data_IF_532028835724
#
_entry.id   IF_532028835724
#
_cell.length_a   1.000
_cell.length_b   1.000
_cell.length_c   1.000
_cell.angle_alpha   90.00
_cell.angle_beta   90.00
_cell.angle_gamma   90.00
#
_symmetry.space_group_name_H-M   'P 1'
#
loop_
_entity.id
_entity.type
_entity.pdbx_description
1 polymer ?
#
# COMPACT_ATOMS: atom_id res chain seq x y z
N UNK A 1 -40.59 -5.32 0.66
CA UNK A 1 -39.25 -6.08 1.46
C UNK A 1 -38.05 -5.55 1.00
N UNK A 2 -37.99 -4.01 2.26
CA UNK A 2 -36.55 -3.21 2.34
C UNK A 2 -35.55 -3.92 2.31
N UNK A 3 -34.85 -4.33 1.81
CA UNK A 3 -33.45 -4.57 1.32
C UNK A 3 -32.61 -3.44 2.04
N UNK A 4 -31.81 -3.76 3.03
CA UNK A 4 -31.23 -3.08 3.60
C UNK A 4 -29.92 -2.80 2.86
N UNK A 5 -30.35 -1.48 2.10
CA UNK A 5 -28.92 -0.76 0.77
C UNK A 5 -27.25 -1.11 1.79
N UNK A 6 -26.85 -1.83 1.43
CA UNK A 6 -25.45 -2.47 1.62
C UNK A 6 -24.41 -1.51 1.43
N UNK A 7 -23.79 -0.86 2.14
CA UNK A 7 -22.71 0.31 2.09
C UNK A 7 -21.59 -0.47 1.25
N UNK A 8 -21.11 0.58 -0.15
CA UNK A 8 -19.66 -0.20 -0.11
C UNK A 8 -18.52 -0.88 0.61
N UNK A 9 -18.27 -1.52 0.41
CA UNK A 9 -16.93 -1.95 1.06
C UNK A 9 -15.40 -2.51 0.00
N UNK A 10 -14.20 -2.28 0.72
CA UNK A 10 -13.20 -2.51 -0.26
C UNK A 10 -13.22 -3.51 -0.95
N UNK A 11 -13.76 -4.63 -0.96
CA UNK A 11 -13.89 -5.83 -2.27
C UNK A 11 -14.91 -4.91 -2.95
N UNK A 12 -15.72 -4.67 -3.23
CA UNK A 12 -16.43 -4.04 -4.22
C UNK A 12 -16.23 -2.75 -4.55
N UNK A 13 -14.94 -2.19 -4.28
CA UNK A 13 -14.13 -1.23 -4.84
C UNK A 13 -13.15 -1.51 -5.28
N UNK A 14 -12.41 -2.63 -5.05
CA UNK A 14 -11.92 -3.84 -6.02
C UNK A 14 -12.03 -4.61 -7.36
N UNK A 15 -13.43 -4.82 -6.80
CA UNK A 15 -13.66 -4.92 -8.14
C UNK A 15 -13.99 -4.06 -9.83
N UNK A 16 -14.57 -3.06 -8.88
CA UNK A 16 -15.06 -1.83 -9.81
C UNK A 16 -13.66 -1.31 -10.29
N UNK A 17 -12.59 -1.13 -9.26
CA UNK A 17 -10.90 -1.20 -9.98
C UNK A 17 -10.56 -1.88 -11.40
N UNK A 18 -10.98 -3.35 -11.27
CA UNK A 18 -10.68 -4.47 -12.11
C UNK A 18 -11.56 -3.94 -13.64
N UNK A 19 -12.78 -3.56 -13.43
CA UNK A 19 -13.44 -2.84 -14.60
C UNK A 19 -12.81 -1.38 -15.04
N UNK A 20 -12.23 -0.68 -13.95
CA UNK A 20 -11.61 1.22 -14.02
C UNK A 20 -10.43 0.37 -14.91
N UNK A 21 -9.34 -0.39 -14.56
CA UNK A 21 -8.37 -0.90 -15.35
C UNK A 21 -8.20 -0.71 -16.86
N UNK A 22 -9.76 -1.59 -17.49
CA UNK A 22 -10.11 -1.93 -18.63
C UNK A 22 -10.05 -0.24 -19.41
N UNK A 23 -10.71 0.41 -18.66
CA UNK A 23 -10.45 1.95 -19.66
C UNK A 23 -9.55 2.83 -18.82
N UNK A 24 -8.75 2.41 -18.39
CA UNK A 24 -7.72 3.35 -18.24
C UNK A 24 -6.64 2.48 -17.75
N UNK A 25 -5.84 1.90 -18.99
CA UNK A 25 -4.71 1.07 -19.43
C UNK A 25 -3.41 1.69 -18.26
N UNK A 26 -2.68 2.57 -18.35
CA UNK A 26 -2.37 3.21 -17.00
C UNK A 26 -2.42 2.82 -16.34
N UNK A 27 -3.07 2.29 -15.63
CA UNK A 27 -3.10 1.98 -14.33
C UNK A 27 -2.62 0.16 -14.30
N UNK A 28 -2.43 -0.48 -15.41
CA UNK A 28 -1.81 -1.91 -15.16
C UNK A 28 -0.02 -1.52 -15.22
N UNK A 29 0.40 -0.05 -15.41
CA UNK A 29 1.94 0.17 -15.20
C UNK A 29 2.31 0.28 -14.08
N UNK A 30 0.85 0.42 -12.85
CA UNK A 30 1.02 0.86 -11.17
C UNK A 30 1.43 -1.14 -10.84
N UNK A 31 2.14 -1.04 -9.86
CA UNK A 31 1.91 -2.52 -8.93
C UNK A 31 0.36 -2.44 -8.23
N UNK A 32 -0.26 -3.30 -9.06
CA UNK A 32 -1.41 -3.96 -8.32
C UNK A 32 -2.06 -3.71 -6.80
N UNK A 33 -1.09 -4.05 -6.09
CA UNK A 33 -1.60 -4.35 -4.58
C UNK A 33 -1.09 -3.03 -4.40
N UNK A 34 -0.36 -2.35 -4.27
CA UNK A 34 -0.22 -0.75 -3.80
C UNK A 34 -1.52 -0.04 -4.11
N UNK A 35 -2.18 -0.29 -5.07
CA UNK A 35 -3.60 0.49 -5.69
C UNK A 35 -5.36 -0.11 -4.81
N UNK A 36 -4.82 -1.54 -4.95
CA UNK A 36 -5.90 -2.29 -3.52
C UNK A 36 -5.78 -2.10 -2.69
N UNK A 37 -4.17 -1.82 -1.62
CA UNK A 37 -4.74 -1.00 -0.71
C UNK A 37 -4.86 0.38 -0.48
N UNK A 38 -4.52 1.29 -1.48
CA UNK A 38 -5.61 2.53 -1.46
C UNK A 38 -6.86 1.79 -1.00
N UNK A 39 -7.66 0.99 -1.81
CA UNK A 39 -8.86 1.10 -1.55
C UNK A 39 -8.98 0.61 0.18
N UNK A 40 -8.47 -0.41 0.90
CA UNK A 40 -8.43 -1.11 2.24
C UNK A 40 -8.60 0.47 3.12
N UNK A 41 -7.57 1.21 2.66
CA UNK A 41 -7.63 2.55 3.63
C UNK A 41 -8.38 3.25 3.32
N UNK A 42 -9.13 3.36 2.29
CA UNK A 42 -10.31 4.25 1.91
C UNK A 42 -11.20 3.68 2.87
N UNK A 43 -11.61 2.12 2.73
CA UNK A 43 -12.72 1.37 3.48
C UNK A 43 -12.52 1.67 5.26
N UNK A 44 -11.49 1.56 5.73
CA UNK A 44 -10.85 1.79 6.86
C UNK A 44 -11.03 2.89 7.43
N UNK A 45 -10.93 4.56 7.01
CA UNK A 45 -11.56 5.94 6.68
C UNK A 45 -13.02 5.93 7.12
N UNK A 46 -13.40 5.46 5.99
CA UNK A 46 -15.02 5.71 6.19
C UNK A 46 -15.75 4.67 7.59
N UNK A 47 -15.06 3.49 7.79
CA UNK A 47 -15.19 2.71 8.96
C UNK A 47 -15.11 3.38 10.06
N UNK A 48 -14.17 4.36 10.43
CA UNK A 48 -13.39 5.22 11.25
C UNK A 48 -14.62 6.22 11.15
N UNK A 49 -14.52 6.80 10.17
CA UNK A 49 -15.87 7.94 10.30
C UNK A 49 -17.28 7.65 10.92
N UNK A 50 -17.91 6.34 10.48
CA UNK A 50 -19.11 6.05 10.62
C UNK A 50 -19.23 5.43 12.35
N UNK A 51 -17.68 5.29 12.74
CA UNK A 51 -17.42 4.62 14.15
C UNK A 51 -17.61 6.24 15.02
N UNK A 52 -17.62 7.12 14.59
CA UNK A 52 -17.39 8.81 15.08
C UNK A 52 -16.30 8.83 15.57
N UNK A 53 -15.10 8.72 15.19
CA UNK A 53 -13.73 8.20 15.50
C UNK A 53 -12.70 9.12 14.95
N UNK A 54 -13.54 9.32 14.13
CA UNK A 54 -12.03 10.25 13.27
C UNK A 54 -13.57 11.38 12.29
N UNK A 55 -13.25 12.37 11.70
CA UNK A 55 -13.55 13.76 10.81
C UNK A 55 -14.23 12.45 9.50
N UNK A 56 -14.81 13.27 8.24
CA UNK A 56 -15.07 12.98 7.15
C UNK A 56 -13.95 12.46 6.08
N UNK A 57 -13.64 11.39 5.56
CA UNK A 57 -12.30 11.26 4.91
C UNK A 57 -12.05 12.17 3.66
N UNK A 58 -10.76 12.64 3.75
CA UNK A 58 -10.22 13.75 2.36
C UNK A 58 -9.23 12.70 1.53
N UNK A 59 -9.40 13.30 0.30
CA UNK A 59 -8.02 13.09 -0.28
C UNK A 59 -6.42 13.62 0.04
N UNK A 60 -5.23 13.03 -0.02
CA UNK A 60 -4.24 13.25 0.52
C UNK A 60 -3.46 14.38 -0.34
N UNK A 61 -2.83 15.28 -0.12
CA UNK A 61 -2.40 16.49 -0.57
C UNK A 61 -1.75 15.27 -1.50
N UNK A 62 -1.15 16.00 -2.85
CA UNK A 62 -0.53 15.58 -3.37
C UNK A 62 1.20 16.56 -3.70
N UNK A 63 1.29 17.27 -2.70
CA UNK A 63 2.55 18.71 -2.44
C UNK A 63 3.41 17.97 -1.45
N UNK A 64 3.33 17.14 -0.16
CA UNK A 64 4.16 16.36 0.40
C UNK A 64 3.80 15.09 1.12
N UNK A 65 4.89 14.66 2.00
CA UNK A 65 4.26 13.42 2.15
C UNK A 65 3.65 12.14 1.57
N UNK A 66 3.86 11.86 0.10
CA UNK A 66 3.38 11.04 -0.49
C UNK A 66 3.85 9.42 0.02
N UNK A 67 2.97 8.74 -0.56
CA UNK A 67 3.57 7.36 0.36
C UNK A 67 2.75 6.67 -0.48
N UNK A 68 3.07 4.90 -1.07
CA UNK A 68 2.53 3.74 -1.10
C UNK A 68 2.97 2.70 -0.61
N UNK A 69 2.18 1.86 -0.24
CA UNK A 69 2.03 0.34 0.45
C UNK A 69 2.14 -0.67 -0.85
N UNK A 70 3.20 -1.75 -0.41
CA UNK A 70 3.04 -3.08 -0.44
C UNK A 70 3.18 -4.02 0.14
N UNK A 71 2.09 -4.50 0.10
CA UNK A 71 1.70 -5.54 1.36
C UNK A 71 2.48 -7.24 0.90
N UNK A 72 2.47 -7.04 0.18
CA UNK A 72 3.00 -8.47 -0.45
C UNK A 72 4.24 -8.79 -1.75
N UNK A 73 4.18 -10.15 -2.24
CA UNK A 73 5.32 -10.43 -3.21
C UNK A 73 6.71 -9.27 -3.50
N UNK A 74 7.33 -8.45 -2.87
CA UNK A 74 8.84 -8.68 -2.74
C UNK A 74 9.72 -9.51 -2.46
N UNK A 75 10.68 -9.30 -3.01
CA UNK A 75 11.85 -10.13 -3.10
C UNK A 75 12.99 -9.75 -2.52
N UNK A 76 13.97 -10.23 -2.01
CA UNK A 76 15.54 -10.33 -1.56
C UNK A 76 16.45 -10.96 -2.22
N UNK A 77 17.30 -9.85 -2.99
CA UNK A 77 18.43 -11.28 -3.23
C UNK A 77 19.48 -10.10 -2.88
N UNK A 78 20.95 -10.65 -2.78
CA UNK A 78 22.13 -9.78 -2.51
C UNK A 78 21.90 -8.30 -2.15
N UNK A 79 21.28 -8.05 -0.93
CA UNK A 79 21.11 -6.79 0.12
C UNK A 79 20.68 -5.88 -0.99
N UNK A 80 19.37 -6.25 -1.79
CA UNK A 80 18.70 -5.24 -2.90
C UNK A 80 17.60 -6.07 -2.44
N UNK A 81 16.54 -4.87 -2.27
CA UNK A 81 14.68 -5.41 -2.20
C UNK A 81 14.41 -5.08 -3.43
N UNK A 82 13.72 -5.95 -3.52
CA UNK A 82 12.95 -6.22 -5.03
C UNK A 82 11.61 -5.93 -5.47
N UNK A 83 11.09 -4.89 -5.48
CA UNK A 83 9.74 -4.45 -5.43
C UNK A 83 8.94 -4.95 -7.30
N UNK A 84 7.62 -5.11 -6.74
CA UNK A 84 6.70 -5.09 -8.33
C UNK A 84 6.90 -4.05 -8.80
N UNK A 85 7.76 -4.06 -10.40
CA UNK A 85 7.47 -3.63 -11.18
C UNK A 85 8.88 -2.51 -10.66
N UNK A 86 10.05 -3.28 -10.27
CA UNK A 86 11.57 -2.83 -9.97
C UNK A 86 12.13 -3.86 -9.32
N UNK A 87 12.54 -3.84 -10.92
CA UNK A 87 13.45 -5.67 -11.46
C UNK A 87 14.25 -5.22 -10.91
N UNK A 88 15.24 -4.18 -11.20
CA UNK A 88 16.66 -4.12 -11.03
C UNK A 88 17.01 -4.10 -9.58
N UNK A 89 15.79 -3.79 -8.48
CA UNK A 89 16.04 -4.02 -7.17
C UNK A 89 16.69 -2.43 -6.33
N UNK A 90 16.44 -2.68 -5.36
CA UNK A 90 16.49 -0.76 -4.57
C UNK A 90 18.13 -1.85 -3.61
N UNK A 91 19.32 -1.17 -3.38
CA UNK A 91 20.04 -1.40 -2.84
C UNK A 91 19.73 -1.33 -0.95
N UNK A 92 20.13 -2.11 0.03
CA UNK A 92 19.81 -1.77 1.24
C UNK A 92 20.93 -1.40 1.56
N UNK A 93 20.62 -0.19 2.15
CA UNK A 93 21.89 0.86 3.05
C UNK A 93 22.38 0.24 4.32
N UNK A 94 21.54 -0.42 5.26
CA UNK A 94 21.65 -0.98 6.61
C UNK A 94 22.63 -1.72 6.46
N UNK A 95 23.25 -1.69 7.82
CA UNK A 95 24.23 -2.53 8.00
C UNK A 95 23.80 -3.86 8.67
N UNK A 96 22.83 -4.15 9.07
CA UNK A 96 21.76 -5.14 9.67
C UNK A 96 21.68 -6.19 8.60
N UNK A 97 21.52 -5.75 6.93
CA UNK A 97 20.59 -6.65 6.17
C UNK A 97 19.45 -6.51 6.13
N UNK A 98 19.05 -7.05 5.30
CA UNK A 98 17.69 -6.83 4.92
C UNK A 98 16.74 -8.31 5.90
N UNK A 99 15.95 -7.91 6.74
CA UNK A 99 15.59 -9.03 7.42
C UNK A 99 14.76 -9.61 6.66
N UNK A 100 14.73 -11.17 7.45
CA UNK A 100 14.02 -12.41 6.87
C UNK A 100 12.39 -12.52 6.43
N UNK A 101 11.45 -12.23 7.49
CA UNK A 101 10.33 -12.05 7.37
C UNK A 101 10.05 -10.66 7.34
N UNK A 102 10.25 -10.24 6.20
CA UNK A 102 8.92 -8.76 5.67
C UNK A 102 7.78 -9.21 5.73
N UNK A 103 7.11 -8.20 6.33
CA UNK A 103 5.57 -8.74 6.44
C UNK A 103 4.80 -7.35 5.22
N UNK A 104 5.73 -5.93 5.37
CA UNK A 104 5.16 -5.56 4.58
C UNK A 104 6.05 -3.82 4.12
N UNK A 105 6.13 -3.40 3.27
CA UNK A 105 6.83 -2.31 3.10
C UNK A 105 6.41 -1.10 2.45
N UNK A 106 6.57 -0.05 3.29
CA UNK A 106 5.74 1.71 3.25
C UNK A 106 7.15 2.26 2.51
N UNK A 107 7.13 2.42 0.96
CA UNK A 107 7.29 3.99 -0.29
C UNK A 107 7.34 4.99 0.39
N UNK A 108 7.88 5.72 1.08
CA UNK A 108 7.20 7.17 1.14
C UNK A 108 8.66 8.32 0.03
N UNK A 109 8.23 9.63 0.06
CA UNK A 109 8.91 10.24 -0.60
C UNK A 109 9.11 11.21 0.15
N UNK A 110 9.90 11.77 0.29
CA UNK A 110 10.32 13.47 0.88
C UNK A 110 10.59 13.89 -0.36
N UNK A 111 11.02 15.36 -0.17
CA UNK A 111 11.47 16.13 -1.06
C UNK A 111 12.29 15.84 -2.26
N UNK A 112 13.47 14.95 -2.17
CA UNK A 112 14.36 14.84 -3.36
C UNK A 112 14.58 13.05 -2.91
N UNK A 113 14.15 12.59 -2.05
CA UNK A 113 14.48 11.13 -1.33
C UNK A 113 13.44 10.43 -1.22
N UNK A 114 13.73 8.82 -2.08
CA UNK A 114 12.89 7.63 -1.50
C UNK A 114 12.98 7.06 -0.12
N UNK A 115 12.17 6.60 0.68
CA UNK A 115 12.34 5.72 1.54
C UNK A 115 11.97 4.07 1.80
N UNK A 116 12.40 3.26 1.99
CA UNK A 116 11.55 2.40 1.89
C UNK A 116 11.97 1.91 4.01
N UNK A 117 10.43 1.96 4.49
CA UNK A 117 10.76 1.00 5.65
C UNK A 117 10.04 -0.33 5.54
N UNK A 118 10.55 -1.12 5.93
CA UNK A 118 9.96 -2.70 6.31
C UNK A 118 9.48 -3.18 7.91
N UNK A 119 8.80 -3.51 7.62
CA UNK A 119 8.13 -3.95 8.85
C UNK A 119 7.61 -5.73 8.79
N UNK A 120 8.53 -6.01 9.63
CA UNK A 120 9.03 -7.55 9.75
C UNK A 120 8.85 -8.33 11.28
N UNK A 121 8.83 -9.07 11.37
CA UNK A 121 8.66 -10.27 12.69
C UNK A 121 9.92 -10.65 12.87
N UNK A 122 10.22 -10.34 14.09
CA UNK A 122 11.67 -10.77 14.43
C UNK A 122 11.29 -11.87 15.82
N UNK A 123 11.62 -13.37 15.74
CA UNK A 123 11.91 -13.61 17.58
C UNK A 123 12.87 -13.48 18.48
N UNK A 124 13.87 -12.58 17.90
CA UNK A 124 14.69 -12.04 19.13
C UNK A 124 13.98 -10.58 20.09
N UNK A 125 13.74 -11.05 21.28
CA UNK A 125 12.94 -10.51 22.51
C UNK A 125 13.86 -9.53 22.54
N UNK A 126 13.42 -7.80 22.52
CA UNK A 126 13.62 -6.75 22.32
C UNK A 126 14.69 -6.54 23.69
#
# INVERSE_FOLDING_TARGET
MNGKKKGLNAFDTMKMLTSLKKEKEWLNEINSQSLQHSLVELDKAFRSFFKHNSDYPSFRSGKSNQYFIIPANFRTKENKLILPKFVDGIPFRDKSGIPEEIKQVVITKDVERYYASVFYESDETP
#
